data_IF_156882104826
#
_entry.id   IF_156882104826
#
_cell.length_a   1.000
_cell.length_b   1.000
_cell.length_c   1.000
_cell.angle_alpha   90.00
_cell.angle_beta   90.00
_cell.angle_gamma   90.00
#
_symmetry.space_group_name_H-M   'P 1'
#
loop_
_entity.id
_entity.type
_entity.pdbx_description
1 polymer ?
#
# COMPACT_ATOMS: atom_id res chain seq x y z
N UNK A 1 4.40 -26.38 7.02
CA UNK A 1 4.29 -25.36 6.49
C UNK A 1 2.76 -24.74 6.26
N UNK A 2 2.25 -23.60 6.47
CA UNK A 2 1.44 -23.29 5.70
C UNK A 2 0.84 -23.17 4.59
N UNK A 3 -0.26 -23.23 3.59
CA UNK A 3 -0.11 -22.47 2.16
C UNK A 3 -0.14 -20.89 2.27
N UNK A 4 -0.30 -20.58 1.25
CA UNK A 4 0.20 -19.39 0.64
C UNK A 4 -1.14 -18.68 0.82
N UNK A 5 -1.01 -17.39 1.47
CA UNK A 5 -2.35 -16.93 1.29
C UNK A 5 -2.58 -15.77 0.09
N UNK A 6 -2.78 -16.41 -0.84
CA UNK A 6 -3.33 -15.71 -1.96
C UNK A 6 -4.43 -14.76 -2.35
N UNK A 7 -4.46 -13.40 -1.97
CA UNK A 7 -5.22 -12.83 -2.71
C UNK A 7 -5.97 -12.96 -3.91
N UNK A 8 -7.50 -12.64 -4.22
CA UNK A 8 -8.19 -12.65 -5.20
C UNK A 8 -7.59 -11.67 -6.35
N UNK A 9 -8.05 -11.71 -7.77
CA UNK A 9 -7.75 -10.78 -8.56
C UNK A 9 -8.52 -9.70 -8.66
N UNK A 10 -8.27 -8.56 -9.14
CA UNK A 10 -8.82 -7.67 -9.28
C UNK A 10 -9.57 -6.98 -10.10
N UNK A 11 -11.02 -6.62 -10.26
CA UNK A 11 -11.87 -6.47 -11.52
C UNK A 11 -12.21 -5.17 -11.63
N UNK A 12 -12.82 -4.94 -12.80
CA UNK A 12 -13.07 -3.50 -13.05
C UNK A 12 -13.64 -2.63 -11.77
N UNK A 13 -13.56 -1.78 -11.45
CA UNK A 13 -14.79 -0.79 -10.51
C UNK A 13 -14.14 -1.01 -9.34
N UNK A 14 -13.12 -1.84 -8.83
CA UNK A 14 -12.97 -2.50 -7.48
C UNK A 14 -12.48 -1.18 -6.73
N UNK A 15 -12.23 -0.94 -5.71
CA UNK A 15 -11.47 -0.14 -4.62
C UNK A 15 -9.97 -0.22 -4.37
N UNK A 16 -9.14 0.25 -4.54
CA UNK A 16 -7.77 0.14 -4.34
C UNK A 16 -7.10 1.81 -3.36
N UNK A 17 -7.19 1.20 -1.91
CA UNK A 17 -6.84 2.27 -0.95
C UNK A 17 -5.37 2.24 -1.19
N UNK A 18 -5.11 3.36 -1.58
CA UNK A 18 -3.19 4.32 -1.41
C UNK A 18 -2.80 4.65 -0.33
N UNK A 19 -1.77 4.26 0.08
CA UNK A 19 -0.83 3.83 1.29
C UNK A 19 0.58 4.40 1.22
N UNK A 20 0.61 5.60 2.28
CA UNK A 20 1.95 5.80 2.34
C UNK A 20 2.69 5.25 3.65
N UNK A 21 3.57 4.17 3.12
CA UNK A 21 3.90 3.56 4.37
C UNK A 21 5.26 3.67 4.46
N UNK A 22 5.84 4.68 3.71
CA UNK A 22 7.36 5.18 3.94
C UNK A 22 7.45 6.50 3.84
N UNK A 23 7.89 7.05 2.50
CA UNK A 23 8.54 8.43 2.62
C UNK A 23 7.46 9.05 2.35
N UNK A 24 7.12 10.39 2.30
CA UNK A 24 6.27 11.44 1.90
C UNK A 24 6.21 11.43 0.56
N UNK A 25 5.08 11.95 -0.05
CA UNK A 25 4.65 12.14 -1.61
C UNK A 25 3.87 13.51 -1.82
N UNK A 26 4.52 14.01 -3.27
CA UNK A 26 3.70 15.06 -3.23
C UNK A 26 2.71 14.98 -4.37
N UNK A 27 1.84 15.91 -3.84
CA UNK A 27 0.08 15.75 -4.41
C UNK A 27 0.04 15.53 -5.86
N UNK A 28 1.07 16.13 -6.58
CA UNK A 28 0.82 16.40 -8.16
C UNK A 28 1.10 14.85 -8.68
N UNK A 29 1.81 14.27 -8.39
CA UNK A 29 2.53 12.71 -8.73
C UNK A 29 1.10 12.10 -8.07
N UNK A 30 0.70 12.38 -6.91
CA UNK A 30 -0.34 11.53 -6.13
C UNK A 30 -1.54 11.28 -7.01
N UNK A 31 -2.10 12.57 -7.66
CA UNK A 31 -3.07 12.98 -8.14
C UNK A 31 -3.12 12.44 -9.98
N UNK A 32 -1.74 12.37 -10.38
CA UNK A 32 -1.76 11.73 -11.89
C UNK A 32 -1.59 9.90 -11.70
N UNK A 33 -1.10 9.57 -10.26
CA UNK A 33 -0.81 8.40 -10.39
C UNK A 33 -2.86 7.70 -9.63
N UNK A 34 -3.09 8.65 -9.48
CA UNK A 34 -4.48 8.49 -9.14
C UNK A 34 -5.59 8.34 -10.87
N UNK A 35 -5.55 9.42 -11.23
CA UNK A 35 -6.13 9.44 -12.98
C UNK A 35 -5.57 8.21 -13.85
N UNK A 36 -4.01 7.65 -13.76
CA UNK A 36 -4.56 6.17 -14.19
C UNK A 36 -4.70 5.63 -13.89
N UNK A 37 -5.12 5.06 -12.47
CA UNK A 37 -5.84 3.76 -12.22
C UNK A 37 -6.83 4.00 -12.07
N UNK A 38 -7.95 5.27 -12.35
CA UNK A 38 -8.77 5.64 -13.14
C UNK A 38 -9.14 5.12 -14.29
N UNK A 39 -8.13 5.42 -15.08
CA UNK A 39 -8.33 5.76 -16.71
C UNK A 39 -7.91 3.84 -17.12
N UNK A 40 -7.29 3.18 -16.08
CA UNK A 40 -6.88 1.25 -16.12
C UNK A 40 -8.36 1.21 -15.51
N UNK A 41 -9.48 1.83 -14.88
CA UNK A 41 -10.57 1.13 -15.04
C UNK A 41 -11.00 1.10 -13.56
N UNK A 42 -9.91 1.01 -11.79
CA UNK A 42 -10.27 0.95 -10.77
C UNK A 42 -10.70 2.16 -10.24
N UNK A 43 -10.81 2.12 -8.89
CA UNK A 43 -11.28 2.94 -8.08
C UNK A 43 -10.38 3.52 -6.76
N UNK A 44 -9.42 4.09 -7.21
CA UNK A 44 -8.65 4.57 -6.33
C UNK A 44 -9.71 5.50 -4.99
N UNK A 45 -8.71 4.95 -3.60
CA UNK A 45 -9.25 5.56 -2.57
C UNK A 45 -8.24 6.26 -1.56
N UNK A 46 -8.28 7.30 -0.97
CA UNK A 46 -7.08 8.40 -0.24
C UNK A 46 -7.74 8.62 0.72
N UNK A 47 -7.18 8.68 1.70
CA UNK A 47 -7.41 9.64 2.79
C UNK A 47 -6.30 10.70 2.84
N UNK A 48 -6.29 11.76 2.74
CA UNK A 48 -5.04 12.99 2.08
C UNK A 48 -4.74 13.12 3.55
N UNK A 49 -5.55 13.51 4.72
CA UNK A 49 -4.81 13.21 5.24
C UNK A 49 -3.73 12.62 6.11
N UNK A 50 -3.64 11.10 5.73
CA UNK A 50 -2.98 9.83 6.01
C UNK A 50 -1.68 9.70 4.76
N UNK A 51 -1.95 10.07 3.62
CA UNK A 51 -1.73 9.86 2.50
C UNK A 51 -0.51 10.98 2.35
N UNK A 52 -0.76 12.29 2.54
CA UNK A 52 0.19 13.06 1.95
C UNK A 52 0.75 13.83 3.87
N UNK A 53 0.98 12.97 4.77
CA UNK A 53 1.44 13.36 5.63
C UNK A 53 3.24 13.79 5.42
N UNK A 54 3.89 14.07 6.45
CA UNK A 54 5.33 14.42 5.77
C UNK A 54 5.29 15.13 7.43
N UNK A 55 6.47 14.04 7.79
CA UNK A 55 6.96 14.13 9.44
C UNK A 55 9.01 13.89 8.80
N UNK A 56 9.31 14.83 8.17
CA UNK A 56 10.75 14.90 7.39
C UNK A 56 10.78 13.91 6.73
N UNK A 57 11.93 12.89 6.96
CA UNK A 57 11.95 11.75 6.08
C UNK A 57 10.58 10.71 5.88
N UNK A 58 9.91 10.59 6.89
CA UNK A 58 8.59 10.11 6.66
C UNK A 58 7.48 10.16 6.33
N UNK A 59 6.55 9.63 5.61
CA UNK A 59 4.87 10.02 5.57
C UNK A 59 4.21 9.97 7.14
N UNK A 60 4.19 11.02 7.91
CA UNK A 60 3.84 11.01 9.33
C UNK A 60 4.65 9.89 10.37
N UNK A 61 4.33 9.73 11.59
CA UNK A 61 4.96 8.50 12.31
C UNK A 61 4.72 7.13 11.68
N UNK A 62 5.29 6.32 12.39
CA UNK A 62 5.43 5.24 12.62
C UNK A 62 4.19 4.21 12.78
N UNK A 63 3.76 4.95 13.97
CA UNK A 63 2.32 4.88 14.47
C UNK A 63 1.21 5.16 13.62
N UNK A 64 1.13 6.05 13.10
CA UNK A 64 0.22 6.46 11.92
C UNK A 64 0.01 6.01 10.75
N UNK A 65 1.15 5.24 9.86
CA UNK A 65 1.56 4.71 9.03
C UNK A 65 1.05 3.33 9.38
N UNK A 66 1.21 2.40 10.19
CA UNK A 66 0.91 1.29 10.65
C UNK A 66 -0.49 1.80 11.19
N UNK A 67 -1.41 2.26 11.91
CA UNK A 67 -2.61 2.49 11.80
C UNK A 67 -3.45 2.70 10.75
N UNK A 68 -3.06 3.38 9.65
CA UNK A 68 -3.56 3.43 8.09
C UNK A 68 -3.36 1.85 7.83
N UNK A 69 -2.13 1.50 7.77
CA UNK A 69 -2.43 0.04 7.18
C UNK A 69 -3.18 -1.29 7.87
N UNK A 70 -3.27 -0.86 9.17
CA UNK A 70 -4.33 -2.04 9.83
C UNK A 70 -6.19 -1.70 9.43
N UNK A 71 -5.91 -0.29 9.07
CA UNK A 71 -7.43 -0.17 8.66
C UNK A 71 -6.99 -0.44 7.77
N UNK A 72 -6.57 -0.09 6.41
CA UNK A 72 -6.87 -0.41 5.11
C UNK A 72 -7.00 -2.25 5.30
N UNK A 73 -6.22 -2.78 5.92
CA UNK A 73 -6.58 -4.28 6.17
C UNK A 73 -7.86 -4.97 6.78
N UNK A 74 -8.69 -3.94 7.31
CA UNK A 74 -9.59 -4.50 7.95
C UNK A 74 -10.66 -3.72 7.19
N UNK A 75 -10.58 -3.09 6.12
CA UNK A 75 -11.45 -1.93 5.04
C UNK A 75 -12.25 -3.55 3.69
N UNK A 76 -13.62 -3.59 4.40
CA UNK A 76 -14.17 -5.05 3.04
C UNK A 76 -14.80 -4.11 2.16
N UNK A 77 -14.35 -2.84 1.97
CA UNK A 77 -15.07 -2.22 0.79
C UNK A 77 -13.75 -1.91 -0.43
N UNK A 78 -12.12 -2.37 0.09
CA UNK A 78 -11.28 -2.14 -1.05
C UNK A 78 -10.70 -3.84 -1.29
N UNK A 79 -10.42 -3.82 -2.50
CA UNK A 79 -9.46 -4.94 -2.57
C UNK A 79 -8.76 -4.97 -2.70
N UNK A 80 -7.82 -4.31 -2.89
CA UNK A 80 -6.22 -4.19 -2.60
C UNK A 80 -5.43 -2.63 -2.51
N UNK A 81 -4.51 -2.81 -1.71
CA UNK A 81 -3.36 -1.66 -0.78
C UNK A 81 -2.36 -1.29 -2.08
N UNK A 82 -2.12 -0.44 -2.43
CA UNK A 82 -1.33 0.15 -3.17
C UNK A 82 -0.37 1.53 -2.46
N UNK A 83 1.14 0.93 -2.28
CA UNK A 83 1.52 1.91 -1.93
C UNK A 83 2.15 3.16 -3.32
N UNK A 84 1.74 4.41 -2.03
CA UNK A 84 2.17 5.29 -3.22
C UNK A 84 3.60 5.42 -3.72
N UNK A 85 4.66 5.33 -3.07
CA UNK A 85 6.17 5.24 -3.41
C UNK A 85 6.90 4.55 -1.96
N UNK A 86 7.95 4.50 -2.57
CA UNK A 86 9.14 3.52 -1.07
C UNK A 86 9.47 5.12 -0.32
N UNK A 87 10.95 4.94 -0.63
CA UNK A 87 11.96 6.05 0.27
C UNK A 87 12.35 5.19 1.31
N UNK A 88 11.79 5.42 2.43
CA UNK A 88 12.54 5.09 3.76
C UNK A 88 11.38 4.95 4.91
N UNK A 89 11.43 4.00 5.80
CA UNK A 89 10.85 3.62 7.09
C UNK A 89 9.62 2.15 7.16
N UNK A 90 9.17 1.85 6.10
CA UNK A 90 8.38 0.90 6.27
C UNK A 90 9.18 -0.53 7.58
N UNK A 91 9.79 -0.77 7.61
CA UNK A 91 10.46 -1.46 8.54
C UNK A 91 10.38 -1.58 10.06
N UNK A 92 10.03 0.08 9.99
CA UNK A 92 9.58 0.51 11.26
C UNK A 92 8.02 0.11 11.82
N UNK A 93 6.92 -0.19 10.30
CA UNK A 93 5.73 -1.16 10.58
C UNK A 93 5.70 -2.18 11.39
N UNK A 94 7.09 -3.54 11.32
CA UNK A 94 6.92 -4.69 11.03
C UNK A 94 6.18 -5.11 12.25
N UNK A 95 7.09 -4.75 13.53
CA UNK A 95 6.88 -5.23 14.83
C UNK A 95 5.38 -5.20 15.31
N UNK A 96 4.51 -3.87 14.73
CA UNK A 96 3.13 -3.63 15.50
C UNK A 96 2.18 -4.54 14.23
N UNK A 97 2.78 -5.78 13.13
CA UNK A 97 2.55 -6.53 12.71
C UNK A 97 1.98 -7.80 12.87
N UNK A 98 0.61 -7.96 14.28
CA UNK A 98 1.26 -8.95 14.63
C UNK A 98 0.49 -10.10 14.59
N UNK A 99 -0.44 -10.33 13.58
CA UNK A 99 -1.44 -10.81 13.05
C UNK A 99 -1.78 -11.36 11.20
N UNK A 100 -1.85 -12.07 11.09
CA UNK A 100 -2.64 -12.13 9.77
C UNK A 100 -3.85 -11.03 9.13
N UNK A 101 -4.09 -10.77 7.82
CA UNK A 101 -5.15 -9.86 7.68
C UNK A 101 -6.22 -11.32 7.28
N UNK A 102 -7.50 -10.80 8.20
CA UNK A 102 -8.62 -12.26 8.05
C UNK A 102 -8.94 -12.30 6.55
N UNK A 103 -8.88 -12.08 5.63
CA UNK A 103 -8.70 -11.72 4.29
C UNK A 103 -7.42 -11.13 3.08
N UNK A 104 -6.75 -12.04 2.92
CA UNK A 104 -5.54 -11.56 2.25
C UNK A 104 -5.75 -10.41 0.51
N UNK A 105 -5.39 -9.21 0.83
CA UNK A 105 -5.35 -8.17 -0.47
C UNK A 105 -4.58 -7.99 -1.14
N UNK A 106 -4.73 -8.06 -2.40
CA UNK A 106 -2.92 -7.47 -3.17
C UNK A 106 -2.66 -6.13 -2.37
N UNK A 107 -1.59 -6.23 -2.15
CA UNK A 107 -0.33 -4.97 -1.76
C UNK A 107 0.44 -5.21 -2.50
N UNK A 108 0.60 -3.96 -3.71
CA UNK A 108 1.48 -3.59 -4.77
C UNK A 108 2.53 -2.53 -3.93
N UNK A 109 3.86 -2.64 -4.27
CA UNK A 109 5.26 -2.07 -3.93
C UNK A 109 6.60 -2.60 -4.44
N UNK A 110 7.39 -1.93 -3.97
CA UNK A 110 8.36 -1.78 -4.51
C UNK A 110 9.24 -1.13 -3.79
N UNK A 111 10.85 -1.30 -3.72
CA UNK A 111 12.10 -0.53 -3.32
C UNK A 111 12.13 -0.92 -1.42
N UNK A 112 11.66 0.55 -0.98
CA UNK A 112 11.88 0.19 0.67
C UNK A 112 10.25 -0.83 0.88
N UNK A 113 9.67 -0.58 0.83
CA UNK A 113 8.06 -2.00 0.76
C UNK A 113 8.71 -3.42 0.66
N UNK A 114 9.86 -3.42 -0.45
CA UNK A 114 10.00 -4.71 -0.13
C UNK A 114 10.52 -5.46 1.45
N UNK A 115 11.08 -4.79 2.45
CA UNK A 115 11.22 -5.09 4.01
C UNK A 115 9.52 -5.57 4.04
N UNK A 116 8.85 -5.08 3.83
CA UNK A 116 7.54 -5.26 4.35
C UNK A 116 6.30 -6.80 3.79
N UNK A 117 6.74 -6.59 2.44
CA UNK A 117 6.43 -7.85 2.03
C UNK A 117 7.23 -8.86 1.88
N UNK A 118 8.60 -9.42 2.05
CA UNK A 118 9.48 -9.97 3.06
C UNK A 118 8.62 -10.47 4.21
N UNK A 119 8.53 -9.58 4.58
CA UNK A 119 8.20 -9.60 6.59
C UNK A 119 6.60 -10.78 6.74
N UNK A 120 6.00 -9.94 5.50
CA UNK A 120 4.31 -10.46 5.30
C UNK A 120 4.35 -12.11 5.50
N UNK A 121 5.58 -12.48 3.93
CA UNK A 121 5.54 -13.91 3.63
C UNK A 121 6.07 -14.69 4.25
N UNK A 122 7.29 -14.18 5.20
CA UNK A 122 7.98 -14.97 6.10
C UNK A 122 6.75 -15.34 7.50
N UNK A 123 6.09 -14.38 7.80
CA UNK A 123 5.26 -14.23 8.86
C UNK A 123 3.97 -15.14 9.04
N UNK A 124 3.22 -14.41 7.29
CA UNK A 124 1.85 -14.95 7.41
C UNK A 124 1.67 -16.12 6.23
N UNK A 125 2.69 -16.27 5.21
CA UNK A 125 2.84 -16.78 3.70
C UNK A 125 1.66 -15.79 3.15
N UNK A 126 1.68 -14.49 3.01
CA UNK A 126 1.06 -13.76 2.16
C UNK A 126 1.47 -13.58 1.04
N UNK A 127 0.84 -13.70 -0.25
CA UNK A 127 1.67 -13.43 -1.08
C UNK A 127 1.14 -11.91 -1.54
N UNK A 128 2.43 -11.17 -1.76
CA UNK A 128 2.39 -9.98 -2.12
C UNK A 128 3.17 -9.11 -3.16
N UNK A 129 3.15 -8.40 -4.25
CA UNK A 129 3.46 -7.94 -5.50
C UNK A 129 4.27 -7.15 -5.56
N UNK A 130 5.22 -7.24 -6.22
CA UNK A 130 6.70 -6.45 -6.21
C UNK A 130 6.36 -5.73 -7.98
N UNK A 131 6.07 -4.41 -7.85
CA UNK A 131 6.14 -3.47 -8.99
C UNK A 131 5.28 -2.15 -8.81
N UNK A 132 4.85 -1.81 -10.08
CA UNK A 132 4.89 0.03 -9.75
C UNK A 132 3.98 0.43 -8.99
N UNK A 133 4.83 1.83 -8.25
CA UNK A 133 3.37 2.54 -7.16
C UNK A 133 3.20 3.44 -7.79
N UNK A 134 1.86 4.26 -6.92
CA UNK A 134 0.97 5.69 -7.61
C UNK A 134 1.67 6.41 -7.97
N UNK A 135 3.05 7.40 -6.75
CA UNK A 135 2.96 8.35 -7.07
C UNK A 135 5.15 8.59 -7.42
N UNK A 136 4.90 7.53 -7.85
CA UNK A 136 6.60 7.35 -8.40
C UNK A 136 6.80 6.62 -9.64
N UNK A 137 5.65 5.78 -10.33
CA UNK A 137 5.41 4.91 -11.09
C UNK A 137 4.32 5.20 -12.34
N UNK A 138 3.07 5.25 -11.59
CA UNK A 138 1.90 5.19 -12.76
C UNK A 138 1.64 7.38 -12.97
N UNK A 139 2.56 7.84 -11.91
CA UNK A 139 2.05 9.36 -12.21
C UNK A 139 2.98 9.84 -13.67
N UNK A 140 3.34 8.70 -14.24
CA UNK A 140 4.28 8.84 -15.56
C UNK A 140 3.60 8.29 -16.60
N UNK A 141 2.35 7.72 -16.74
CA UNK A 141 0.91 7.33 -17.50
C UNK A 141 1.74 5.91 -17.91
N UNK A 142 1.06 5.38 -18.43
CA UNK A 142 1.39 3.74 -19.59
C UNK A 142 2.26 4.50 -21.00
#
# INVERSE_FOLDING_TARGET
MPPPLKPPALRPGDGIRILSLASPVQIDHLQKGCEELVRLGYAPETDNASVLANAGFFAGSAGDRLSALKAALADTSSRAIFCSRGGYGSTYLLEGLTAAPAAPKILLGSSDITALQIFLWQKFRWVTFYGPMVASNFDRGA
#
